data_IF_921063866205
#
_entry.id   IF_921063866205
#
_cell.length_a   1.000
_cell.length_b   1.000
_cell.length_c   1.000
_cell.angle_alpha   90.00
_cell.angle_beta   90.00
_cell.angle_gamma   90.00
#
_symmetry.space_group_name_H-M   'P 1'
#
loop_
_entity.id
_entity.type
_entity.pdbx_description
1 polymer ?
#
# COMPACT_ATOMS: atom_id res chain seq x y z
N UNK A 1 -9.24 -8.30 36.06
CA UNK A 1 -8.26 -7.22 34.74
C UNK A 1 -8.75 -7.93 33.03
N UNK A 2 -9.42 -7.21 32.13
CA UNK A 2 -9.74 -7.52 31.10
C UNK A 2 -8.50 -7.11 29.76
N UNK A 3 -8.24 -8.57 29.06
CA UNK A 3 -7.65 -8.59 27.79
C UNK A 3 -8.67 -7.66 27.21
N UNK A 4 -7.66 -6.87 26.15
CA UNK A 4 -8.23 -5.98 24.99
C UNK A 4 -7.51 -6.86 23.83
N UNK A 5 -8.27 -7.44 23.10
CA UNK A 5 -8.44 -7.88 22.14
C UNK A 5 -8.29 -7.02 20.64
N UNK A 6 -6.88 -6.26 20.08
CA UNK A 6 -6.74 -5.68 18.82
C UNK A 6 -7.36 -6.54 17.81
N UNK A 7 -8.19 -5.52 16.47
CA UNK A 7 -7.94 -6.64 15.53
C UNK A 7 -7.60 -5.91 14.12
N UNK A 8 -8.35 -5.72 13.50
CA UNK A 8 -7.27 -5.46 12.14
C UNK A 8 -7.12 -4.00 12.34
N UNK A 9 -7.39 -2.46 12.90
CA UNK A 9 -6.99 -1.17 13.38
C UNK A 9 -5.25 -1.65 13.82
N UNK A 10 -5.16 -2.48 14.40
CA UNK A 10 -3.61 -2.60 14.79
C UNK A 10 -2.72 -2.75 13.52
N UNK A 11 -3.10 -3.75 12.14
CA UNK A 11 -2.64 -4.06 11.41
C UNK A 11 -1.92 -2.91 10.95
N UNK A 12 -0.73 -3.04 10.26
CA UNK A 12 0.38 -1.63 9.60
C UNK A 12 1.56 -2.32 8.82
N UNK A 13 1.93 -2.04 8.06
CA UNK A 13 3.49 -1.56 7.24
C UNK A 13 4.80 -0.87 7.91
N UNK A 14 5.65 -0.99 8.01
CA UNK A 14 6.54 -0.16 8.21
C UNK A 14 7.92 -0.58 7.27
N UNK A 15 9.25 0.80 7.75
CA UNK A 15 10.23 0.79 6.71
C UNK A 15 10.91 1.93 7.94
N UNK A 16 12.47 1.66 7.62
CA UNK A 16 13.40 2.12 8.52
C UNK A 16 14.07 3.27 7.33
N UNK A 17 14.42 4.38 7.64
CA UNK A 17 15.22 4.65 6.73
C UNK A 17 16.82 5.26 6.81
N UNK A 18 17.32 4.61 8.03
CA UNK A 18 18.91 5.08 8.56
C UNK A 18 18.88 5.80 9.69
N UNK A 19 17.38 6.53 10.15
CA UNK A 19 17.34 7.46 11.27
C UNK A 19 15.91 7.45 11.76
N UNK A 20 14.79 7.16 11.26
CA UNK A 20 13.58 6.83 12.19
C UNK A 20 12.76 5.77 11.58
N UNK A 21 11.82 4.88 12.59
CA UNK A 21 11.01 4.02 11.83
C UNK A 21 9.87 5.03 11.17
N UNK A 22 9.33 4.74 10.04
CA UNK A 22 8.03 4.92 9.73
C UNK A 22 6.64 3.90 9.60
N UNK A 23 5.77 4.08 10.37
CA UNK A 23 4.39 3.26 10.56
C UNK A 23 3.60 3.61 9.44
N UNK A 24 2.53 2.96 8.99
CA UNK A 24 1.63 3.06 8.33
C UNK A 24 0.42 1.90 8.34
N UNK A 25 -0.34 2.82 8.99
CA UNK A 25 -1.10 1.49 9.53
C UNK A 25 -2.69 1.41 8.92
N UNK A 26 -3.08 0.07 8.12
CA UNK A 26 -3.78 0.08 7.05
C UNK A 26 -5.21 0.98 7.24
N UNK A 27 -5.81 1.38 8.11
CA UNK A 27 -7.06 1.56 8.30
C UNK A 27 -7.20 3.32 9.34
N UNK A 28 -5.78 3.93 8.69
CA UNK A 28 -5.40 5.52 9.23
C UNK A 28 -5.08 5.99 8.26
N UNK A 29 -4.86 7.28 7.86
CA UNK A 29 -5.00 8.22 7.02
C UNK A 29 -3.53 9.19 7.40
N UNK A 30 -2.84 8.42 8.70
CA UNK A 30 -1.54 9.69 8.84
C UNK A 30 -0.41 7.90 9.35
N UNK A 31 1.05 8.93 8.80
CA UNK A 31 1.39 8.16 9.15
C UNK A 31 2.04 7.79 10.53
N UNK A 32 2.81 7.37 10.83
CA UNK A 32 3.53 8.01 12.49
C UNK A 32 5.17 7.70 12.28
N UNK A 33 5.91 8.53 12.56
CA UNK A 33 7.55 8.68 12.48
C UNK A 33 8.08 8.57 13.74
N UNK A 34 8.67 7.48 14.13
CA UNK A 34 9.28 7.33 15.56
C UNK A 34 11.06 7.86 15.70
N UNK A 35 11.55 7.94 16.83
CA UNK A 35 12.46 7.79 16.56
C UNK A 35 13.16 6.19 16.52
N UNK A 36 14.25 5.92 16.90
CA UNK A 36 14.90 4.41 16.41
C UNK A 36 14.67 3.90 18.06
N UNK A 37 14.54 4.94 19.29
CA UNK A 37 14.19 4.24 20.63
C UNK A 37 12.92 4.21 20.64
N UNK A 38 12.08 4.97 19.55
CA UNK A 38 10.65 5.27 19.54
C UNK A 38 9.90 5.85 21.43
N UNK A 39 11.11 7.06 22.15
CA UNK A 39 11.53 7.82 22.63
C UNK A 39 9.86 9.10 22.32
N UNK A 40 9.75 8.83 20.93
CA UNK A 40 9.35 10.20 20.11
C UNK A 40 8.62 9.90 19.01
N UNK A 41 7.20 9.92 18.98
CA UNK A 41 5.96 9.73 17.85
C UNK A 41 5.98 10.91 17.34
N UNK A 42 6.31 11.34 15.88
CA UNK A 42 4.95 12.03 15.81
C UNK A 42 4.17 11.80 14.21
N UNK A 43 2.69 12.23 14.54
CA UNK A 43 1.84 11.72 13.29
C UNK A 43 2.16 13.08 12.37
N UNK A 44 1.83 12.31 11.07
CA UNK A 44 1.96 12.84 10.19
C UNK A 44 0.58 12.98 8.57
N UNK A 45 -0.29 13.55 8.61
CA UNK A 45 -1.38 13.16 7.36
C UNK A 45 -0.67 12.96 5.92
N UNK A 46 -0.97 12.08 5.49
CA UNK A 46 -0.69 11.37 4.39
C UNK A 46 -1.59 10.93 3.83
N UNK A 47 -2.49 11.52 2.79
CA UNK A 47 -4.13 11.29 2.31
C UNK A 47 -3.85 11.01 0.80
N UNK A 48 -4.53 9.94 0.57
CA UNK A 48 -4.83 9.63 -0.96
C UNK A 48 -6.11 10.37 -1.47
N UNK A 49 -5.75 10.95 -2.54
CA UNK A 49 -6.60 11.76 -3.40
C UNK A 49 -7.43 11.51 -4.10
N UNK A 50 -7.65 10.07 -3.77
CA UNK A 50 -8.74 9.40 -4.62
C UNK A 50 -9.53 8.45 -3.69
N UNK A 51 -9.98 8.88 -2.24
CA UNK A 51 -10.61 8.30 -1.08
C UNK A 51 -10.52 9.78 0.27
N UNK A 52 -11.87 10.03 0.89
CA UNK A 52 -11.71 10.53 1.75
C UNK A 52 -11.28 9.87 2.94
N UNK A 53 -12.07 8.24 3.17
CA UNK A 53 -11.67 7.76 4.63
C UNK A 53 -11.29 6.89 4.00
N UNK A 54 -10.43 6.19 5.11
CA UNK A 54 -10.66 4.56 5.20
C UNK A 54 -11.96 3.53 5.95
N UNK A 55 -12.09 2.67 5.57
CA UNK A 55 -13.36 1.91 5.92
C UNK A 55 -13.10 0.69 6.55
N UNK A 56 -12.46 0.75 7.84
CA UNK A 56 -12.14 -0.42 8.95
C UNK A 56 -13.33 -1.29 8.71
N UNK A 57 -13.40 -2.70 8.06
CA UNK A 57 -14.46 -3.42 8.17
C UNK A 57 -14.67 -4.24 9.44
N UNK A 58 -16.01 -4.47 9.90
CA UNK A 58 -16.64 -5.39 11.22
C UNK A 58 -15.59 -6.83 11.10
N UNK A 59 -15.06 -6.67 12.28
CA UNK A 59 -14.02 -7.84 13.07
C UNK A 59 -15.23 -9.70 12.73
N UNK A 60 -16.16 -9.00 12.96
CA UNK A 60 -17.14 -10.30 13.13
C UNK A 60 -18.16 -10.80 11.30
N UNK A 61 -17.92 -9.85 11.17
CA UNK A 61 -18.77 -9.80 9.62
C UNK A 61 -18.12 -9.80 8.24
N UNK A 62 -16.48 -8.90 8.55
CA UNK A 62 -15.67 -9.08 7.85
C UNK A 62 -15.52 -10.53 6.29
N UNK A 63 -15.71 -10.02 5.34
CA UNK A 63 -15.79 -10.88 4.26
C UNK A 63 -14.62 -10.57 3.24
N UNK A 64 -13.88 -11.50 2.79
CA UNK A 64 -12.71 -11.27 1.78
C UNK A 64 -12.89 -10.04 0.90
N UNK A 65 -14.55 -10.28 0.53
CA UNK A 65 -14.96 -8.98 -0.56
C UNK A 65 -14.68 -7.61 -0.27
N UNK A 66 -14.87 -7.63 1.51
CA UNK A 66 -15.06 -6.26 1.80
C UNK A 66 -13.09 -5.25 1.67
N UNK A 67 -12.21 -6.58 1.85
CA UNK A 67 -10.73 -5.98 2.04
C UNK A 67 -10.71 -5.61 0.36
N UNK A 68 -11.49 -6.34 -0.87
CA UNK A 68 -11.50 -5.87 -2.22
C UNK A 68 -12.16 -4.58 -2.75
N UNK A 69 -13.45 -4.07 -1.89
CA UNK A 69 -14.07 -3.31 -2.39
C UNK A 69 -13.71 -2.15 -1.70
N UNK A 70 -13.64 -1.71 -0.50
CA UNK A 70 -13.13 -1.03 0.63
C UNK A 70 -12.00 -0.17 0.47
N UNK A 71 -11.58 1.32 0.74
CA UNK A 71 -10.68 2.08 0.70
C UNK A 71 -9.73 1.50 1.79
N UNK A 72 -8.37 1.25 1.86
CA UNK A 72 -6.79 1.13 3.12
C UNK A 72 -6.06 1.12 2.55
N UNK A 73 -4.82 1.94 3.34
CA UNK A 73 -3.87 1.56 2.86
C UNK A 73 -2.48 0.20 2.97
N UNK A 74 -1.99 -0.01 2.48
CA UNK A 74 -1.13 -1.12 2.64
C UNK A 74 0.22 -0.74 2.41
N UNK A 75 1.36 -1.50 2.03
CA UNK A 75 2.84 -1.49 2.31
C UNK A 75 3.44 0.02 2.31
N UNK A 76 4.12 0.22 2.98
CA UNK A 76 4.87 1.83 3.28
C UNK A 76 6.76 1.44 2.85
N UNK A 77 7.33 1.54 1.95
CA UNK A 77 8.40 1.22 1.45
C UNK A 77 9.27 2.53 1.08
N UNK A 78 10.67 2.26 1.56
CA UNK A 78 11.50 3.60 1.54
C UNK A 78 12.64 2.93 0.14
N UNK A 79 13.02 4.80 -0.04
CA UNK A 79 13.33 3.83 -1.39
C UNK A 79 14.85 5.01 -1.26
N UNK A 80 16.10 4.49 -1.08
CA UNK A 80 17.16 5.27 -0.08
C UNK A 80 18.09 6.04 -1.53
N UNK A 81 17.49 5.31 -2.63
CA UNK A 81 18.79 6.02 -4.04
C UNK A 81 17.91 7.20 -4.36
N UNK A 82 16.74 7.32 -4.20
CA UNK A 82 15.70 9.03 -4.56
C UNK A 82 15.33 9.43 -3.59
N UNK A 83 15.81 9.33 -1.73
CA UNK A 83 15.20 9.32 -0.14
C UNK A 83 13.50 9.84 -0.75
N UNK A 84 13.54 9.10 -1.06
CA UNK A 84 11.56 9.40 -0.96
C UNK A 84 10.97 7.71 -0.77
N UNK A 85 9.46 8.02 -0.02
CA UNK A 85 8.62 6.97 0.16
C UNK A 85 7.74 6.35 -0.66
N UNK A 86 7.57 5.25 -0.72
CA UNK A 86 6.28 4.66 -1.47
C UNK A 86 5.34 4.30 -0.73
N UNK A 87 4.28 4.87 0.16
CA UNK A 87 2.78 4.77 0.11
C UNK A 87 1.63 4.09 -0.82
N UNK A 88 1.08 2.42 -0.41
CA UNK A 88 0.93 2.18 -1.36
C UNK A 88 -0.82 2.56 -0.99
N UNK A 89 -1.57 2.75 -1.50
CA UNK A 89 -3.56 2.88 -1.15
C UNK A 89 -4.29 2.18 -2.23
N UNK A 90 -5.22 1.70 -1.75
CA UNK A 90 -6.47 0.86 -2.31
C UNK A 90 -7.66 1.93 -2.52
N UNK A 91 -8.39 2.41 -3.69
CA UNK A 91 -9.51 3.38 -3.99
C UNK A 91 -10.48 2.20 -3.51
N UNK A 92 -11.59 2.78 -3.40
CA UNK A 92 -12.94 1.97 -3.62
C UNK A 92 -12.86 1.43 -4.81
N UNK A 93 -13.38 -0.05 -4.98
CA UNK A 93 -13.43 -0.71 -6.23
C UNK A 93 -14.65 -1.65 -6.25
N UNK A 94 -14.73 -2.12 -7.25
CA UNK A 94 -16.22 -3.20 -7.62
C UNK A 94 -15.76 -4.42 -7.70
N UNK A 95 -16.16 -5.65 -7.45
CA UNK A 95 -16.10 -7.11 -7.99
C UNK A 95 -16.40 -7.14 -8.96
N UNK A 96 -15.44 -7.94 -10.07
CA UNK A 96 -16.35 -8.23 -11.56
C UNK A 96 -17.08 -9.53 -11.36
N UNK A 97 -17.91 -9.51 -11.77
CA UNK A 97 -18.69 -11.05 -11.75
C UNK A 97 -18.09 -12.12 -12.18
N UNK A 98 -18.04 -12.70 -11.59
CA UNK A 98 -16.92 -14.32 -11.59
C UNK A 98 -15.40 -14.35 -10.43
N UNK A 99 -15.05 -13.37 -10.66
CA UNK A 99 -13.72 -12.78 -10.09
C UNK A 99 -13.42 -13.43 -8.08
N UNK A 100 -12.91 -13.97 -7.87
CA UNK A 100 -13.08 -14.54 -6.53
C UNK A 100 -12.13 -13.68 -5.59
N UNK A 101 -12.79 -13.33 -4.86
CA UNK A 101 -12.33 -12.28 -3.84
C UNK A 101 -10.81 -12.70 -3.18
N UNK A 102 -10.85 -13.44 -2.78
CA UNK A 102 -9.55 -14.73 -2.01
C UNK A 102 -8.36 -14.15 -2.88
N UNK A 103 -8.67 -14.00 -4.24
CA UNK A 103 -7.37 -14.18 -5.15
C UNK A 103 -6.85 -13.01 -5.30
N UNK A 104 -8.06 -12.15 -5.64
CA UNK A 104 -7.56 -10.09 -5.19
C UNK A 104 -6.36 -9.63 -4.09
N UNK A 105 -6.81 -10.52 -2.75
CA UNK A 105 -6.47 -10.68 -1.66
C UNK A 105 -4.94 -10.48 -1.62
N UNK A 106 -5.22 -11.94 -2.83
CA UNK A 106 -3.46 -12.93 -2.14
C UNK A 106 -2.62 -11.90 -3.63
N UNK A 107 -3.09 -11.92 -4.78
CA UNK A 107 -2.32 -11.71 -5.47
C UNK A 107 -2.65 -9.86 -6.51
N UNK A 108 -2.89 -8.97 -5.58
CA UNK A 108 -3.39 -7.99 -5.99
C UNK A 108 -4.47 -7.47 -5.97
N UNK A 109 -5.18 -6.23 -5.71
CA UNK A 109 -6.43 -5.76 -6.22
C UNK A 109 -6.87 -5.30 -7.14
N UNK A 110 -8.05 -4.91 -7.31
CA UNK A 110 -8.29 -4.42 -9.51
C UNK A 110 -7.41 -3.36 -9.43
N UNK A 111 -7.30 -2.54 -8.26
CA UNK A 111 -6.12 -1.27 -8.73
C UNK A 111 -5.29 -1.05 -7.32
N UNK A 112 -4.61 0.09 -7.58
CA UNK A 112 -4.47 0.78 -6.30
C UNK A 112 -3.61 2.44 -6.63
N UNK A 113 -3.15 3.29 -6.00
CA UNK A 113 -2.43 4.18 -6.69
C UNK A 113 -0.79 3.82 -5.58
N UNK A 114 -0.06 4.55 -5.83
CA UNK A 114 1.22 4.61 -4.74
C UNK A 114 1.36 6.39 -4.56
N UNK A 115 1.02 6.76 -3.31
CA UNK A 115 1.62 8.13 -2.77
C UNK A 115 2.96 7.78 -2.73
N UNK A 116 3.91 9.16 -3.51
CA UNK A 116 5.16 9.48 -3.07
C UNK A 116 5.12 10.57 -1.84
N UNK A 117 6.70 10.22 -1.23
CA UNK A 117 6.48 11.38 0.11
C UNK A 117 8.36 11.80 -0.12
N UNK A 118 8.57 13.03 -0.20
CA UNK A 118 9.75 13.46 0.31
C UNK A 118 10.11 13.23 1.36
N UNK A 119 11.54 12.97 1.83
CA UNK A 119 12.05 12.82 3.47
C UNK A 119 11.64 13.52 4.15
N UNK A 120 10.77 14.44 3.44
CA UNK A 120 9.73 15.93 5.25
C UNK A 120 8.81 15.49 5.01
N UNK A 121 7.94 13.96 4.06
CA UNK A 121 6.63 13.44 3.77
C UNK A 121 5.55 14.33 3.64
N UNK A 122 6.23 15.54 2.35
CA UNK A 122 5.13 16.14 1.59
C UNK A 122 4.72 15.04 0.14
N UNK A 123 3.71 14.93 0.24
CA UNK A 123 3.25 14.36 -1.37
C UNK A 123 3.80 15.15 -2.46
N UNK A 124 4.32 14.47 -3.17
CA UNK A 124 5.14 14.80 -4.17
C UNK A 124 4.34 14.44 -5.38
N UNK A 125 3.44 13.70 -5.44
CA UNK A 125 2.52 12.72 -6.46
C UNK A 125 1.86 11.47 -5.75
N UNK A 126 0.59 11.17 -6.91
CA UNK A 126 0.00 9.88 -6.69
C UNK A 126 -0.44 9.18 -7.90
N UNK A 127 0.39 8.12 -8.52
CA UNK A 127 -0.26 7.88 -10.19
C UNK A 127 -0.94 6.72 -9.57
N UNK A 128 -2.54 6.73 -10.13
CA UNK A 128 -3.06 5.67 -10.05
C UNK A 128 -2.64 4.34 -11.28
N UNK A 129 -2.54 3.17 -10.62
CA UNK A 129 -2.51 2.03 -11.54
C UNK A 129 -3.06 1.38 -12.43
N UNK A 130 -3.29 1.34 -13.22
CA UNK A 130 -4.32 0.76 -14.50
C UNK A 130 -4.91 -0.87 -13.63
N UNK A 131 -6.01 -1.26 -13.81
CA UNK A 131 -7.14 -2.35 -13.29
C UNK A 131 -5.96 -3.67 -14.44
N UNK A 132 -6.19 -4.27 -12.87
CA UNK A 132 -5.87 -6.19 -13.22
C UNK A 132 -4.26 -6.16 -13.85
N UNK A 133 -3.52 -5.45 -13.84
CA UNK A 133 -2.37 -5.41 -14.34
C UNK A 133 -1.01 -5.91 -13.19
N UNK A 134 -1.21 -5.04 -12.08
CA UNK A 134 0.27 -5.14 -11.45
C UNK A 134 -0.63 -5.52 -10.16
N UNK A 135 0.67 -6.54 -9.61
CA UNK A 135 0.92 -7.03 -8.25
C UNK A 135 1.35 -6.17 -6.98
N UNK A 136 0.75 -4.89 -6.27
CA UNK A 136 1.34 -3.66 -5.22
C UNK A 136 2.01 -4.49 -4.28
N UNK A 137 1.87 -5.96 -4.46
CA UNK A 137 2.34 -7.00 -2.96
C UNK A 137 3.67 -7.35 -3.20
N UNK A 138 4.41 -6.70 -4.52
CA UNK A 138 5.71 -7.64 -4.69
C UNK A 138 6.30 -6.58 -5.52
N UNK A 139 7.10 -5.92 -4.84
CA UNK A 139 7.41 -4.63 -5.08
C UNK A 139 9.17 -4.36 -4.97
N UNK A 140 10.14 -4.21 -5.53
CA UNK A 140 11.38 -3.64 -5.17
C UNK A 140 12.06 -2.36 -5.25
N UNK A 141 12.82 -2.19 -4.87
CA UNK A 141 13.70 -0.56 -4.96
C UNK A 141 14.76 -1.33 -5.38
N UNK A 142 15.41 -0.44 -6.25
CA UNK A 142 16.43 -0.66 -7.14
C UNK A 142 17.29 0.49 -7.22
N UNK A 143 18.60 0.45 -7.48
CA UNK A 143 19.05 1.98 -8.04
C UNK A 143 18.21 2.67 -9.17
N UNK A 144 18.17 1.70 -10.11
CA UNK A 144 17.55 2.05 -11.41
C UNK A 144 16.00 2.56 -11.17
N UNK A 145 15.61 2.03 -10.31
CA UNK A 145 13.60 2.68 -10.37
C UNK A 145 13.13 1.86 -9.34
N UNK A 146 11.71 2.00 -8.94
CA UNK A 146 10.72 1.24 -8.56
C UNK A 146 10.47 0.13 -9.51
N UNK A 147 10.44 -1.20 -8.93
CA UNK A 147 9.56 -2.53 -9.88
C UNK A 147 8.81 -2.76 -9.04
N UNK A 148 7.58 -3.27 -10.13
CA UNK A 148 6.85 -3.66 -9.51
C UNK A 148 6.15 -4.87 -10.73
N UNK A 149 5.59 -6.28 -9.55
CA UNK A 149 5.13 -6.99 -10.38
C UNK A 149 4.12 -6.95 -11.38
N UNK A 150 4.04 -7.25 -12.47
CA UNK A 150 3.03 -7.00 -13.48
C UNK A 150 2.52 -8.77 -13.57
N UNK A 151 2.66 -9.45 -12.46
CA UNK A 151 1.58 -10.81 -12.38
C UNK A 151 0.44 -11.16 -11.63
N UNK A 152 -0.20 -10.05 -12.10
CA UNK A 152 -1.44 -9.83 -11.33
C UNK A 152 -2.30 -10.85 -12.15
N UNK A 153 -2.77 -11.74 -11.50
CA UNK A 153 -3.22 -13.15 -12.11
C UNK A 153 -4.69 -12.85 -13.35
N UNK A 154 -5.67 -11.36 -13.04
CA UNK A 154 -6.23 -11.39 -14.24
C UNK A 154 -5.75 -10.13 -15.11
N UNK A 155 -4.63 -10.75 -15.47
CA UNK A 155 -3.89 -9.56 -16.53
C UNK A 155 -3.49 -10.74 -17.69
N UNK A 156 -4.15 -10.01 -18.91
CA UNK A 156 -3.97 -11.32 -20.04
C UNK A 156 -2.69 -11.82 -20.16
N UNK A 157 -1.83 -11.14 -19.74
CA UNK A 157 -0.10 -12.00 -19.79
C UNK A 157 0.40 -12.27 -18.82
N UNK A 158 -0.44 -12.70 -17.65
CA UNK A 158 0.03 -13.77 -16.74
C UNK A 158 0.70 -14.85 -16.69
N UNK A 159 1.15 -15.46 -16.50
CA UNK A 159 1.94 -16.82 -16.52
C UNK A 159 2.21 -17.40 -14.94
N UNK A 160 1.37 -17.96 -14.66
CA UNK A 160 2.71 -18.67 -13.32
C UNK A 160 3.98 -19.21 -12.81
N UNK A 161 4.36 -19.99 -13.94
CA UNK A 161 5.63 -20.19 -14.08
C UNK A 161 6.57 -18.81 -14.01
N UNK A 162 6.39 -17.16 -14.13
CA UNK A 162 7.16 -16.73 -14.51
C UNK A 162 6.43 -15.12 -13.47
N UNK A 163 7.83 -15.03 -12.58
CA UNK A 163 7.56 -13.78 -11.98
C UNK A 163 8.40 -12.31 -12.42
N UNK A 164 7.51 -12.01 -13.10
CA UNK A 164 7.97 -10.63 -13.85
C UNK A 164 7.66 -9.55 -13.48
N UNK A 165 8.05 -8.36 -14.17
CA UNK A 165 8.56 -6.91 -13.19
C UNK A 165 8.66 -5.82 -14.56
N UNK A 166 7.58 -4.56 -14.17
CA UNK A 166 7.93 -3.45 -14.63
C UNK A 166 8.85 -2.39 -14.17
N UNK A 167 9.79 -1.76 -14.20
CA UNK A 167 10.63 -0.50 -13.61
C UNK A 167 9.34 0.40 -14.11
N UNK A 168 9.38 1.30 -13.12
CA UNK A 168 8.96 2.57 -12.65
C UNK A 168 10.29 3.68 -12.36
N UNK A 169 10.26 4.95 -13.32
CA UNK A 169 11.29 5.76 -12.37
C UNK A 169 10.47 7.11 -12.34
N UNK A 170 11.05 7.87 -11.51
CA UNK A 170 10.15 9.13 -10.86
C UNK A 170 11.14 9.90 -12.03
N UNK A 171 10.02 11.07 -12.32
CA UNK A 171 10.20 12.15 -13.19
C UNK A 171 9.94 13.30 -12.82
N UNK A 172 10.45 14.58 -12.45
CA UNK A 172 9.77 16.02 -12.35
C UNK A 172 9.21 15.89 -13.70
N UNK A 173 7.54 16.59 -13.05
CA UNK A 173 6.72 17.51 -13.79
C UNK A 173 7.07 18.74 -14.51
#
# INVERSE_FOLDING_TARGET
VKLKRYGMEASYSRCYDGQRFIYSFHYDENIYVATPEHDSIRKVPVRSKYFDKVQLPDELTASPEDFCVNAWYNNLLYDPYREVYYRIAYPPSTLDKGVRPMELVQFGRKNFSIIILDKDFRILGEPLFPDNTYNPTIMLVRPEGLYISDSHYLNPQFNDDILSFRKFELVEE
#
